data_IF_430415012800
#
_entry.id   IF_430415012800
#
_cell.length_a   1.000
_cell.length_b   1.000
_cell.length_c   1.000
_cell.angle_alpha   90.00
_cell.angle_beta   90.00
_cell.angle_gamma   90.00
#
_symmetry.space_group_name_H-M   'P 1'
#
loop_
_entity.id
_entity.type
_entity.pdbx_description
1 polymer ?
#
# COMPACT_ATOMS: atom_id res chain seq x y z
N UNK A 1 -59.32 -13.80 23.54
CA UNK A 1 -57.76 -14.56 23.58
C UNK A 1 -57.30 -13.58 21.99
N UNK A 2 -56.52 -12.70 22.30
CA UNK A 2 -56.16 -12.12 20.73
C UNK A 2 -55.24 -10.76 20.91
N UNK A 3 -55.56 -9.85 21.88
CA UNK A 3 -54.91 -8.65 22.28
C UNK A 3 -53.32 -8.91 23.00
N UNK A 4 -53.15 -9.93 23.52
CA UNK A 4 -51.63 -9.97 24.05
C UNK A 4 -51.15 -10.81 23.42
N UNK A 5 -51.65 -11.93 22.19
CA UNK A 5 -50.88 -12.58 21.09
C UNK A 5 -50.37 -11.83 20.28
N UNK A 6 -51.22 -10.34 19.59
CA UNK A 6 -50.69 -9.64 19.22
C UNK A 6 -49.50 -8.87 19.31
N UNK A 7 -49.49 -8.30 20.49
CA UNK A 7 -48.54 -7.62 21.30
C UNK A 7 -46.85 -8.11 21.36
N UNK A 8 -47.12 -9.74 21.38
CA UNK A 8 -46.37 -10.43 21.83
C UNK A 8 -45.18 -10.73 20.48
N UNK A 9 -46.23 -11.10 19.60
CA UNK A 9 -45.67 -11.11 17.69
C UNK A 9 -44.75 -9.41 17.43
N UNK A 10 -45.40 -8.49 17.69
CA UNK A 10 -45.09 -7.24 17.32
C UNK A 10 -43.80 -6.86 18.15
N UNK A 11 -43.32 -7.22 19.07
CA UNK A 11 -42.34 -6.77 20.13
C UNK A 11 -41.00 -7.94 19.45
N UNK A 12 -41.41 -9.11 19.19
CA UNK A 12 -40.26 -10.15 18.87
C UNK A 12 -40.10 -9.80 17.37
N UNK A 13 -40.97 -9.13 16.47
CA UNK A 13 -40.54 -8.87 15.00
C UNK A 13 -39.51 -7.27 15.14
N UNK A 14 -39.98 -6.87 16.26
CA UNK A 14 -39.08 -5.19 16.76
C UNK A 14 -37.81 -5.77 16.99
N UNK A 15 -37.16 -6.67 18.28
CA UNK A 15 -36.31 -7.16 18.34
C UNK A 15 -35.43 -8.07 17.64
N UNK A 16 -35.93 -8.70 16.71
CA UNK A 16 -35.51 -9.31 15.73
C UNK A 16 -35.30 -8.36 14.13
N UNK A 17 -35.59 -7.18 13.89
CA UNK A 17 -35.00 -6.11 13.28
C UNK A 17 -33.93 -5.12 13.79
N UNK A 18 -33.79 -4.91 15.14
CA UNK A 18 -32.48 -4.49 15.97
C UNK A 18 -31.27 -5.69 15.94
N UNK A 19 -31.72 -6.62 15.82
CA UNK A 19 -30.75 -7.94 16.04
C UNK A 19 -29.51 -8.02 14.80
N UNK A 20 -30.11 -7.23 13.51
CA UNK A 20 -29.57 -7.10 12.20
C UNK A 20 -27.93 -6.58 12.09
N UNK A 21 -27.91 -5.76 12.72
CA UNK A 21 -26.64 -4.73 13.01
C UNK A 21 -26.05 -5.41 13.34
N UNK A 22 -25.05 -6.33 12.84
CA UNK A 22 -23.79 -6.86 12.79
C UNK A 22 -23.08 -5.43 12.29
N UNK A 23 -22.24 -4.72 12.88
CA UNK A 23 -21.36 -3.91 12.07
C UNK A 23 -20.39 -4.65 11.82
N UNK A 24 -20.09 -4.36 10.07
CA UNK A 24 -19.02 -4.99 8.96
C UNK A 24 -17.89 -4.71 9.64
N UNK A 25 -17.14 -5.24 10.73
CA UNK A 25 -15.86 -4.79 11.14
C UNK A 25 -14.54 -4.93 9.82
N UNK A 26 -14.47 -3.43 9.17
CA UNK A 26 -13.95 -3.46 8.20
C UNK A 26 -12.47 -4.25 7.76
N UNK A 27 -12.31 -5.37 7.84
CA UNK A 27 -11.16 -5.97 7.68
C UNK A 27 -9.88 -4.15 7.73
N UNK A 28 -8.66 -4.07 8.34
CA UNK A 28 -7.88 -3.11 7.58
C UNK A 28 -7.03 -3.72 6.83
N UNK A 29 -7.77 -4.29 5.24
CA UNK A 29 -6.80 -4.63 4.40
C UNK A 29 -5.95 -3.41 3.30
N UNK A 30 -6.54 -2.10 3.95
CA UNK A 30 -5.67 -1.26 3.36
C UNK A 30 -4.12 -0.62 3.41
N UNK A 31 -4.14 -1.04 4.95
CA UNK A 31 -2.99 -0.62 5.31
C UNK A 31 -1.52 -0.96 4.45
N UNK A 32 -1.89 -2.12 3.81
CA UNK A 32 -0.55 -3.18 3.35
C UNK A 32 -0.14 -2.32 1.59
N UNK A 33 -1.46 -2.05 0.62
CA UNK A 33 -1.44 -1.89 -0.45
C UNK A 33 -0.65 -0.66 -0.57
N UNK A 34 -0.97 0.18 0.16
CA UNK A 34 -0.83 1.82 -0.34
C UNK A 34 0.96 1.89 0.10
N UNK A 35 1.55 0.78 0.97
CA UNK A 35 2.99 0.74 1.54
C UNK A 35 3.54 0.16 0.23
N UNK A 36 2.82 -0.48 -0.54
CA UNK A 36 4.06 -0.95 -1.71
C UNK A 36 4.51 -0.42 -2.70
N UNK A 37 3.71 0.44 -3.37
CA UNK A 37 3.32 1.45 -4.29
C UNK A 37 4.70 2.60 -4.22
N UNK A 38 4.79 3.07 -2.53
CA UNK A 38 5.78 3.60 -2.03
C UNK A 38 6.75 3.14 -2.36
N UNK A 39 7.49 1.82 -2.47
CA UNK A 39 8.26 1.09 -2.86
C UNK A 39 8.85 1.56 -3.76
N UNK A 40 8.48 1.20 -5.02
CA UNK A 40 8.77 1.97 -6.29
C UNK A 40 8.65 3.22 -6.77
N UNK A 41 8.90 3.83 -5.83
CA UNK A 41 8.61 5.81 -5.82
C UNK A 41 10.22 6.16 -6.24
N UNK A 42 10.45 6.37 -7.12
CA UNK A 42 12.06 6.58 -7.46
C UNK A 42 12.61 7.72 -7.21
N UNK A 43 11.40 8.84 -6.87
CA UNK A 43 11.84 10.23 -6.26
C UNK A 43 12.26 9.98 -4.61
N UNK A 44 12.21 9.05 -4.22
CA UNK A 44 12.90 8.57 -2.98
C UNK A 44 14.22 7.91 -2.61
N UNK A 45 14.41 7.42 -3.96
CA UNK A 45 15.71 6.45 -4.40
C UNK A 45 17.05 7.77 -4.15
N UNK A 46 17.60 8.10 -3.49
CA UNK A 46 19.01 8.48 -3.52
C UNK A 46 20.22 8.52 -4.31
N UNK A 47 20.69 7.84 -4.93
CA UNK A 47 21.70 7.29 -5.26
C UNK A 47 22.99 8.35 -5.54
N UNK A 48 24.19 8.12 -4.90
CA UNK A 48 25.80 8.32 -4.61
C UNK A 48 26.51 7.75 -5.91
N UNK A 49 25.98 8.02 -7.22
CA UNK A 49 26.96 7.29 -8.04
C UNK A 49 28.83 8.15 -8.08
N UNK A 50 29.45 7.65 -8.30
CA UNK A 50 30.46 8.33 -8.84
C UNK A 50 30.73 8.62 -9.97
N UNK A 51 31.33 9.72 -10.33
CA UNK A 51 31.60 10.62 -11.55
C UNK A 51 32.82 10.21 -11.86
N UNK A 52 33.18 10.87 -13.36
CA UNK A 52 34.85 10.80 -13.90
C UNK A 52 34.15 11.58 -15.05
N UNK A 53 35.33 12.46 -15.34
CA UNK A 53 35.09 13.44 -16.70
C UNK A 53 36.74 12.99 -17.48
N UNK A 54 36.57 12.65 -18.68
CA UNK A 54 37.53 13.02 -19.51
C UNK A 54 37.29 14.17 -20.77
N UNK A 55 38.25 14.84 -20.77
CA UNK A 55 38.25 15.66 -22.39
C UNK A 55 39.33 14.83 -23.23
N UNK A 56 38.46 14.42 -24.46
CA UNK A 56 39.03 13.76 -25.40
C UNK A 56 39.71 14.90 -26.48
N UNK A 57 38.64 16.27 -26.38
CA UNK A 57 39.54 17.27 -27.21
C UNK A 57 38.94 18.37 -26.99
N UNK A 58 38.51 19.81 -27.66
CA UNK A 58 37.76 21.17 -27.55
C UNK A 58 36.52 21.14 -27.83
N UNK A 59 35.97 19.70 -28.66
CA UNK A 59 34.63 19.42 -28.78
C UNK A 59 34.15 18.24 -28.16
N UNK A 60 34.52 17.17 -27.62
CA UNK A 60 34.40 16.31 -27.03
C UNK A 60 35.06 15.95 -25.30
N UNK A 61 33.90 15.63 -24.53
CA UNK A 61 33.97 14.71 -23.47
C UNK A 61 33.27 13.74 -22.90
N UNK A 62 34.19 12.48 -22.49
CA UNK A 62 33.59 11.78 -21.75
C UNK A 62 33.54 11.48 -20.54
N UNK A 63 32.24 10.64 -20.04
CA UNK A 63 31.37 10.95 -18.81
C UNK A 63 31.24 9.79 -18.63
N UNK A 64 32.13 8.70 -17.56
CA UNK A 64 31.80 8.13 -16.99
C UNK A 64 31.11 8.06 -15.99
N UNK A 65 29.86 6.91 -15.62
CA UNK A 65 29.26 7.30 -14.53
C UNK A 65 29.05 5.51 -13.80
N UNK A 66 29.49 4.91 -12.67
CA UNK A 66 29.28 4.10 -11.86
C UNK A 66 28.26 4.53 -10.94
N UNK A 67 27.25 3.30 -10.98
CA UNK A 67 26.31 3.05 -10.52
C UNK A 67 26.26 1.38 -9.42
N UNK A 68 26.59 1.59 -8.15
CA UNK A 68 26.41 0.77 -7.35
C UNK A 68 25.19 -0.03 -7.40
N UNK A 69 25.28 -1.53 -7.84
CA UNK A 69 24.44 -2.10 -7.24
C UNK A 69 23.55 -2.21 -6.01
N UNK A 70 24.19 -2.51 -4.85
CA UNK A 70 23.74 -2.41 -3.66
C UNK A 70 23.11 -1.39 -3.10
N UNK A 71 22.92 -0.10 -3.76
CA UNK A 71 21.94 1.12 -3.56
C UNK A 71 20.79 0.86 -4.18
N UNK A 72 20.86 0.15 -5.63
CA UNK A 72 19.25 -0.28 -5.82
C UNK A 72 18.51 -1.26 -5.13
N UNK A 73 17.24 -1.07 -4.32
CA UNK A 73 16.86 -1.50 -3.38
C UNK A 73 16.18 -2.95 -4.68
N UNK A 74 16.78 -3.40 -5.41
CA UNK A 74 16.22 -4.57 -6.13
C UNK A 74 15.25 -5.84 -5.38
N UNK A 75 15.59 -6.01 -4.50
CA UNK A 75 15.33 -6.89 -3.27
C UNK A 75 14.36 -6.81 -2.48
N UNK A 76 13.78 -5.42 -1.95
CA UNK A 76 12.93 -4.52 -1.59
C UNK A 76 11.47 -4.86 -1.86
N UNK A 77 11.75 -4.68 -3.11
CA UNK A 77 10.28 -4.71 -4.20
C UNK A 77 9.90 -6.11 -4.35
N UNK A 78 10.84 -6.88 -4.40
CA UNK A 78 10.29 -8.53 -4.65
C UNK A 78 9.90 -8.60 -3.33
N UNK A 79 8.10 -9.65 -3.10
CA UNK A 79 8.04 -10.22 -1.78
C UNK A 79 8.53 -11.63 -1.63
N UNK A 80 9.42 -11.96 -2.39
CA UNK A 80 9.74 -13.52 -3.00
C UNK A 80 11.08 -13.72 -3.13
N UNK A 81 12.02 -12.86 -2.47
CA UNK A 81 13.38 -13.00 -2.16
C UNK A 81 14.23 -13.45 -0.62
#
# INVERSE_FOLDING_TARGET
>A
MGRKLKWFILCCAVAGMAAGCRSSEKVATEAKEGHMASLYNPSRLSLHPDFSVFHENNNYSVLYIRAYPAELRFNEANEQA
#
